data_IF_657407354670
#
_entry.id   IF_657407354670
#
_cell.length_a   1.000
_cell.length_b   1.000
_cell.length_c   1.000
_cell.angle_alpha   90.00
_cell.angle_beta   90.00
_cell.angle_gamma   90.00
#
_symmetry.space_group_name_H-M   'P 1'
#
loop_
_entity.id
_entity.type
_entity.pdbx_description
1 polymer ?
#
# COMPACT_ATOMS: atom_id res chain seq x y z
N UNK A 1 10.44 2.34 11.82
CA UNK A 1 11.65 1.56 11.95
C UNK A 1 12.97 2.49 11.70
N UNK A 2 13.86 1.76 12.94
CA UNK A 2 15.41 2.82 13.12
C UNK A 2 15.79 3.43 11.70
N UNK A 3 16.55 4.46 11.65
CA UNK A 3 17.34 4.47 10.47
C UNK A 3 18.87 3.83 10.25
N UNK A 4 19.52 3.50 11.12
CA UNK A 4 20.18 2.19 11.10
C UNK A 4 19.89 1.31 9.94
N UNK A 5 19.09 0.56 10.55
CA UNK A 5 18.29 -0.61 10.05
C UNK A 5 17.86 -0.64 8.78
N UNK A 6 17.31 0.70 8.12
CA UNK A 6 16.65 1.01 6.94
C UNK A 6 18.22 1.18 5.90
N UNK A 7 19.56 1.81 6.45
CA UNK A 7 20.26 1.63 5.59
C UNK A 7 20.82 0.43 5.64
N UNK A 8 20.91 -0.49 6.44
CA UNK A 8 21.42 -1.40 6.34
C UNK A 8 20.75 -2.64 5.21
N UNK A 9 19.33 -2.48 4.88
CA UNK A 9 18.43 -2.93 3.97
C UNK A 9 18.56 -2.40 2.99
N UNK A 10 18.54 -1.19 2.30
CA UNK A 10 19.17 -0.23 1.27
C UNK A 10 20.45 -0.79 0.63
N UNK A 11 21.48 -0.77 1.26
CA UNK A 11 22.73 -1.17 1.17
C UNK A 11 22.91 -2.43 0.43
N UNK A 12 22.30 -3.20 1.36
CA UNK A 12 22.07 -5.41 0.82
C UNK A 12 21.32 -4.96 -0.28
N UNK A 13 19.92 -4.76 -0.38
CA UNK A 13 19.01 -4.52 -2.20
C UNK A 13 20.27 -4.44 -3.04
N UNK A 14 21.09 -2.99 -2.54
CA UNK A 14 21.87 -2.27 -3.76
C UNK A 14 23.14 -3.76 -4.56
N UNK A 15 23.86 -3.78 -2.96
CA UNK A 15 24.74 -5.16 -3.32
C UNK A 15 24.18 -6.24 -3.85
N UNK A 16 22.91 -6.95 -3.89
CA UNK A 16 22.41 -7.91 -4.23
C UNK A 16 21.48 -7.33 -5.89
N UNK A 17 21.70 -6.04 -6.50
CA UNK A 17 21.36 -5.87 -7.69
C UNK A 17 19.51 -5.82 -7.29
N UNK A 18 18.93 -5.99 -6.61
CA UNK A 18 17.28 -5.73 -5.70
C UNK A 18 17.27 -4.93 -6.02
N UNK A 19 15.92 -4.31 -6.77
CA UNK A 19 14.87 -3.46 -6.46
C UNK A 19 14.42 -3.04 -5.12
N UNK A 20 14.38 -2.63 -4.36
CA UNK A 20 13.67 -2.08 -2.86
C UNK A 20 12.60 -1.29 -2.66
N UNK A 21 11.47 -1.88 -2.70
CA UNK A 21 10.10 -1.31 -2.52
C UNK A 21 9.52 -0.96 -1.33
N UNK A 22 9.43 -0.27 -0.57
CA UNK A 22 8.53 0.04 0.76
C UNK A 22 7.07 0.59 0.82
N UNK A 23 6.65 0.07 1.04
CA UNK A 23 5.22 0.53 1.60
C UNK A 23 4.64 1.21 3.14
N UNK A 24 4.05 2.08 2.87
CA UNK A 24 3.32 2.65 4.48
C UNK A 24 4.74 3.41 5.67
N UNK A 25 5.90 3.39 4.35
CA UNK A 25 7.03 3.96 5.83
C UNK A 25 7.90 4.75 4.39
N UNK A 26 8.86 6.21 5.17
CA UNK A 26 9.81 6.59 4.68
C UNK A 26 11.03 6.23 5.09
N UNK A 27 11.62 5.34 4.05
CA UNK A 27 12.95 4.94 3.96
C UNK A 27 14.31 5.95 3.09
N UNK A 28 15.11 6.31 3.56
CA UNK A 28 15.84 7.24 2.91
C UNK A 28 16.64 6.46 1.77
N UNK A 29 16.80 7.25 0.74
CA UNK A 29 17.45 5.91 -0.52
C UNK A 29 16.85 4.82 -1.34
N UNK A 30 15.88 4.32 -1.24
CA UNK A 30 15.43 3.58 -1.96
C UNK A 30 14.79 4.01 -3.39
N UNK A 31 14.54 3.34 -4.19
CA UNK A 31 14.36 3.52 -5.75
C UNK A 31 13.54 3.94 -6.16
N UNK A 32 11.92 3.73 -5.04
CA UNK A 32 10.64 3.73 -5.40
C UNK A 32 9.49 3.43 -4.04
N UNK A 33 9.22 4.47 -3.86
CA UNK A 33 8.04 4.75 -2.40
C UNK A 33 6.62 4.03 -3.20
N UNK A 34 5.78 2.90 -2.39
CA UNK A 34 4.46 2.77 -2.98
C UNK A 34 3.51 3.05 -1.57
N UNK A 35 2.79 4.33 -1.70
CA UNK A 35 1.70 4.43 -0.87
C UNK A 35 0.06 3.53 -1.23
N UNK A 36 -0.25 3.32 -1.03
CA UNK A 36 -1.94 2.84 -1.14
C UNK A 36 -2.92 3.21 0.58
N UNK A 37 -4.17 3.68 -0.04
CA UNK A 37 -4.74 4.36 0.63
C UNK A 37 -6.61 3.89 0.05
N UNK A 38 -7.15 3.15 1.05
CA UNK A 38 -8.30 2.87 0.82
C UNK A 38 -9.31 4.09 0.71
N UNK A 39 -9.92 4.03 -0.89
CA UNK A 39 -10.33 5.11 -1.10
C UNK A 39 -11.93 4.68 -1.28
N UNK A 40 -12.37 3.09 -0.87
CA UNK A 40 -14.01 3.01 -1.32
C UNK A 40 -14.02 1.74 -0.73
N UNK A 41 -15.11 1.34 -0.45
CA UNK A 41 -15.68 -0.48 -0.50
C UNK A 41 -16.88 -0.86 -0.81
N UNK A 42 -16.86 -2.18 -1.77
CA UNK A 42 -17.84 -2.66 -2.26
C UNK A 42 -18.85 -3.08 -1.32
N UNK A 43 -19.92 -3.36 -1.00
CA UNK A 43 -21.17 -3.72 -0.27
C UNK A 43 -21.99 -5.08 -1.04
N UNK A 44 -21.80 -5.66 -0.33
CA UNK A 44 -22.75 -7.15 -1.00
C UNK A 44 -24.32 -6.05 -0.78
N UNK A 45 -25.32 -6.09 -1.81
CA UNK A 45 -26.06 -5.56 -2.13
C UNK A 45 -27.36 -6.62 -0.97
N UNK A 46 -27.88 -5.92 -0.26
CA UNK A 46 -28.99 -6.93 0.50
C UNK A 46 -30.19 -7.35 -0.77
N UNK A 47 -31.28 -8.34 -0.17
CA UNK A 47 -32.07 -8.59 -1.00
C UNK A 47 -33.18 -7.93 -1.65
N UNK A 48 -33.38 -6.64 -1.40
CA UNK A 48 -33.23 -5.51 -2.67
C UNK A 48 -33.15 -4.84 -3.42
N UNK A 49 -31.42 -5.64 -3.74
CA UNK A 49 -30.52 -4.65 -4.39
C UNK A 49 -29.70 -3.37 -4.56
N UNK A 50 -30.10 -2.89 -3.56
CA UNK A 50 -29.75 -1.59 -3.28
C UNK A 50 -29.05 -1.56 -1.96
N UNK A 51 -27.59 -1.64 -1.97
CA UNK A 51 -26.50 -1.06 -0.72
C UNK A 51 -26.88 0.06 -0.03
N UNK A 52 -27.62 -0.28 1.18
CA UNK A 52 -27.97 0.40 2.21
C UNK A 52 -26.83 1.57 2.50
N UNK A 53 -26.45 2.73 2.38
CA UNK A 53 -25.07 3.20 3.13
C UNK A 53 -25.01 2.92 4.73
N UNK A 54 -23.62 2.29 4.81
CA UNK A 54 -23.72 2.37 6.55
C UNK A 54 -24.08 0.75 6.85
N UNK A 55 -24.66 -0.36 6.34
CA UNK A 55 -24.65 -1.31 6.57
C UNK A 55 -24.39 -2.36 5.07
N UNK A 56 -24.46 -3.51 5.85
CA UNK A 56 -23.75 -4.63 4.72
C UNK A 56 -22.83 -5.84 5.20
N UNK A 57 -22.09 -6.72 4.35
CA UNK A 57 -21.08 -7.31 3.99
C UNK A 57 -20.27 -6.42 3.01
N UNK A 58 -18.43 -6.04 3.42
CA UNK A 58 -17.79 -5.48 2.50
C UNK A 58 -17.78 -6.93 1.51
N UNK A 59 -18.03 -6.48 0.37
CA UNK A 59 -17.13 -7.83 -0.46
C UNK A 59 -15.81 -7.53 -1.27
N UNK A 60 -15.58 -6.64 -1.50
CA UNK A 60 -14.57 -5.29 -1.94
C UNK A 60 -14.12 -4.19 -1.19
N UNK A 61 -12.01 -4.38 -1.35
CA UNK A 61 -11.56 -2.98 -0.57
C UNK A 61 -11.45 -2.04 -2.73
N UNK A 62 -11.52 -1.10 -2.42
CA UNK A 62 -11.16 -0.25 -3.48
C UNK A 62 -9.96 0.45 -2.95
N UNK A 63 -8.80 0.39 -3.26
CA UNK A 63 -7.35 0.76 -3.71
C UNK A 63 -6.93 1.89 -4.49
N UNK A 64 -6.74 2.81 -4.13
CA UNK A 64 -5.92 4.05 -4.93
C UNK A 64 -4.31 3.53 -4.42
N UNK A 65 -3.55 3.50 -5.68
CA UNK A 65 -1.89 3.05 -5.35
C UNK A 65 -1.28 4.37 -5.73
N UNK A 66 -0.42 4.71 -5.08
CA UNK A 66 0.59 6.00 -5.92
C UNK A 66 2.08 5.44 -5.88
N UNK A 67 2.80 5.83 -6.50
CA UNK A 67 4.20 5.14 -7.02
C UNK A 67 5.13 6.36 -7.28
N UNK A 68 5.95 6.69 -6.82
CA UNK A 68 7.28 7.43 -6.55
C UNK A 68 8.51 6.76 -6.71
N UNK A 69 8.96 6.89 -8.08
CA UNK A 69 10.34 6.38 -8.37
C UNK A 69 11.79 7.82 -8.36
N UNK A 70 12.43 7.13 -8.81
CA UNK A 70 13.58 8.27 -8.93
C UNK A 70 13.76 8.62 -10.00
#
# INVERSE_FOLDING_TARGET
MTRARARAVVARARQKGCTLLVTDGDWQGVSTRLAARVCGYEITPALRGVPTPGLGRISGVRLQINGRGR
#
